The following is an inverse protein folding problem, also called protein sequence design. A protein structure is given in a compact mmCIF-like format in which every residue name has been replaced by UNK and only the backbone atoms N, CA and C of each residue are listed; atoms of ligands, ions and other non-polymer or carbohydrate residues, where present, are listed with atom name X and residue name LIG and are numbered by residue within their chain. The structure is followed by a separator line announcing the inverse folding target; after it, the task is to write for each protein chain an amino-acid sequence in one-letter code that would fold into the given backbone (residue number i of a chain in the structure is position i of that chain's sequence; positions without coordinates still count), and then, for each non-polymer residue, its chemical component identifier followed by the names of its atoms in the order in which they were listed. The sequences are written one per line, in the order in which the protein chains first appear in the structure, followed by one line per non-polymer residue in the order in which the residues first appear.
data_IF_403957127333
#
_entry.id   IF_403957127333
#
_cell.length_a   1.000
_cell.length_b   1.000
_cell.length_c   1.000
_cell.angle_alpha   90.00
_cell.angle_beta   90.00
_cell.angle_gamma   90.00
#
_symmetry.space_group_name_H-M   'P 1'
#
loop_
_entity.id
_entity.type
_entity.pdbx_description
1 polymer ?
#
# COMPACT_ATOMS: atom_id res chain seq x y z
N UNK A 1 -1.01 7.83 -0.46
CA UNK A 1 -0.67 6.27 -0.55
C UNK A 1 -1.16 5.55 -1.72
N UNK A 2 -2.28 5.07 -1.90
CA UNK A 2 -3.00 3.87 -3.02
C UNK A 2 -2.89 4.36 -4.11
N UNK A 3 -2.49 5.82 -4.82
CA UNK A 3 -2.47 6.42 -5.69
C UNK A 3 -0.93 5.50 -6.29
N UNK A 4 0.23 6.12 -5.51
CA UNK A 4 1.67 6.18 -5.45
C UNK A 4 1.78 4.72 -5.96
N UNK A 5 1.08 3.95 -4.53
CA UNK A 5 1.23 1.97 -5.19
C UNK A 5 0.64 1.99 -6.36
N UNK A 6 -0.56 2.05 -7.02
CA UNK A 6 -0.83 1.51 -8.14
C UNK A 6 -0.06 2.44 -9.48
N UNK A 7 0.66 3.74 -9.76
CA UNK A 7 1.67 4.23 -10.37
C UNK A 7 2.64 3.07 -10.38
N UNK A 8 3.65 2.54 -9.12
CA UNK A 8 4.38 1.10 -8.91
C UNK A 8 3.78 0.27 -9.24
N UNK A 9 3.08 0.16 -10.06
CA UNK A 9 2.32 -1.21 -10.22
C UNK A 9 1.67 -2.17 -9.29
N UNK A 10 1.03 -1.80 -8.66
CA UNK A 10 0.37 -2.59 -7.44
C UNK A 10 -1.09 -2.31 -7.78
N UNK A 11 -1.66 -3.66 -7.75
CA UNK A 11 -3.32 -3.57 -7.92
C UNK A 11 -3.96 -4.43 -6.36
N UNK A 12 -4.97 -3.57 -6.81
CA UNK A 12 -6.20 -4.26 -5.76
C UNK A 12 -6.55 -5.77 -5.39
N UNK A 13 -6.08 -6.39 -4.61
CA UNK A 13 -6.15 -7.82 -4.54
C UNK A 13 -7.41 -8.01 -3.86
N UNK A 14 -7.47 -7.92 -2.60
CA UNK A 14 -8.70 -7.78 -1.90
C UNK A 14 -9.39 -6.69 -0.52
N UNK A 15 -10.29 -6.54 -0.73
CA UNK A 15 -10.69 -5.85 0.97
C UNK A 15 -10.70 -6.50 1.95
N UNK A 16 -9.88 -6.24 3.07
CA UNK A 16 -10.27 -7.49 4.07
C UNK A 16 -11.26 -6.76 5.36
N UNK A 17 -12.59 -6.78 5.17
CA UNK A 17 -13.83 -6.16 5.63
C UNK A 17 -13.78 -4.79 5.31
N UNK A 18 -14.45 -3.56 6.03
CA UNK A 18 -14.01 -2.18 5.88
C UNK A 18 -13.00 -1.41 5.82
N UNK A 19 -12.05 -2.14 6.59
CA UNK A 19 -11.11 -1.01 6.85
C UNK A 19 -9.08 -1.11 6.31
N UNK A 20 -9.44 -2.04 5.74
CA UNK A 20 -7.81 -1.98 4.62
C UNK A 20 -7.87 -3.23 3.84
N UNK A 21 -6.99 -2.52 2.67
CA UNK A 21 -7.29 -2.68 1.37
C UNK A 21 -6.00 -3.46 1.28
N UNK A 22 -5.78 -4.81 0.29
CA UNK A 22 -5.22 -5.27 -0.16
C UNK A 22 -4.43 -4.96 -1.49
N UNK A 23 -3.18 -4.85 -1.67
CA UNK A 23 -2.29 -4.47 -2.77
C UNK A 23 -1.46 -5.25 -3.23
N UNK A 24 -1.28 -5.87 -4.27
CA UNK A 24 -0.39 -7.01 -4.72
C UNK A 24 0.35 -6.07 -5.92
N UNK A 25 1.74 -6.24 -6.19
CA UNK A 25 2.47 -5.96 -7.23
C UNK A 25 3.15 -7.10 -7.63
N UNK A 26 2.47 -7.85 -8.62
CA UNK A 26 3.21 -8.75 -9.47
C UNK A 26 4.64 -9.15 -9.98
N UNK A 27 4.90 -7.90 -10.14
CA UNK A 27 6.30 -7.60 -10.59
C UNK A 27 7.31 -8.28 -9.91
N UNK A 28 7.06 -7.72 -8.37
CA UNK A 28 8.00 -8.03 -7.19
C UNK A 28 7.43 -9.13 -6.26
N UNK A 29 6.58 -9.55 -6.74
CA UNK A 29 5.44 -10.48 -5.58
C UNK A 29 4.77 -10.06 -4.10
N UNK A 30 5.43 -8.70 -3.89
CA UNK A 30 5.11 -7.99 -3.12
C UNK A 30 3.62 -7.68 -2.66
N UNK A 31 3.23 -7.79 -1.55
CA UNK A 31 1.72 -7.68 -1.32
C UNK A 31 1.88 -6.65 0.26
N UNK A 32 0.86 -5.51 -0.08
CA UNK A 32 1.12 -4.19 1.20
C UNK A 32 -0.59 -4.55 1.98
N UNK A 33 -0.84 -3.97 2.99
CA UNK A 33 -1.81 -4.18 3.70
C UNK A 33 -2.29 -2.31 3.88
N UNK A 34 -3.41 -1.70 3.04
CA UNK A 34 -3.24 -0.16 3.73
C UNK A 34 -4.88 -0.20 4.84
N UNK A 35 -4.66 0.82 5.48
CA UNK A 35 -6.01 0.99 5.63
C UNK A 35 -6.37 1.86 4.97
N UNK A 36 -8.02 1.74 4.94
CA UNK A 36 -8.76 2.74 3.66
C UNK A 36 -9.68 3.75 4.53
N UNK A 37 -10.18 3.66 5.90
CA UNK A 37 -11.02 4.33 6.89
C UNK A 37 -9.88 5.55 7.72
N UNK A 38 -9.20 5.39 7.80
CA UNK A 38 -8.18 6.74 8.36
C UNK A 38 -8.26 7.62 7.08
N UNK A 39 -8.47 8.47 7.73
CA UNK A 39 -8.58 9.80 6.64
C UNK A 39 -6.96 10.20 6.18
N UNK A 40 -6.06 10.05 7.30
CA UNK A 40 -4.75 10.37 7.12
C UNK A 40 -3.66 9.02 7.81
N UNK A 41 -2.51 8.86 6.83
CA UNK A 41 -1.83 7.66 7.32
C UNK A 41 -0.66 8.34 8.27
N UNK A 42 0.01 7.75 9.38
CA UNK A 42 0.51 8.33 10.21
C UNK A 42 2.61 8.51 9.92
N UNK A 43 2.69 9.07 9.76
CA UNK A 43 4.16 8.98 9.00
C UNK A 43 5.33 7.61 9.22
N UNK A 44 5.21 7.01 10.43
CA UNK A 44 5.60 5.98 10.72
C UNK A 44 5.36 4.61 9.98
N UNK A 45 3.48 5.01 9.45
CA UNK A 45 3.16 3.32 8.53
C UNK A 45 3.03 4.06 7.50
N UNK A 46 3.42 5.11 7.26
CA UNK A 46 3.72 5.29 5.79
C UNK A 46 5.14 5.09 5.31
N UNK A 47 6.26 5.13 5.75
CA UNK A 47 7.42 4.62 5.63
C UNK A 47 7.63 3.92 6.19
N UNK A 48 6.81 2.54 6.63
CA UNK A 48 6.72 1.21 6.85
C UNK A 48 6.18 0.77 5.75
N UNK A 49 5.21 1.05 5.10
CA UNK A 49 4.58 0.81 3.35
C UNK A 49 5.26 1.14 2.39
N UNK A 50 6.25 1.90 2.87
CA UNK A 50 6.92 2.21 1.04
C UNK A 50 8.07 1.38 1.49
N UNK A 51 8.85 0.95 2.32
CA UNK A 51 10.05 -0.07 2.45
C UNK A 51 8.86 -1.20 2.28
N UNK A 52 7.94 -1.90 2.58
CA UNK A 52 7.77 -3.19 2.35
C UNK A 52 7.21 -2.85 0.91
N UNK A 53 6.85 -2.25 -0.08
CA UNK A 53 6.40 -2.12 -1.37
C UNK A 53 7.47 -1.81 -1.76
N UNK A 54 8.83 -1.58 -1.56
CA UNK A 54 10.11 -1.33 -2.14
C UNK A 54 10.59 -0.07 -2.93
N UNK A 55 9.77 0.74 -2.38
CA UNK A 55 9.41 2.23 -3.49
C UNK A 55 11.04 3.50 -2.32
N UNK A 56 11.53 4.07 -3.11
CA UNK A 56 12.42 4.98 -2.50
C UNK A 56 11.26 6.13 -3.21
N UNK A 57 10.93 7.09 -1.73
CA UNK A 57 10.33 7.86 -1.94
C UNK A 57 11.81 9.34 -2.51
N UNK A 58 11.63 10.00 -3.67
CA UNK A 58 12.65 10.87 -3.69
C UNK A 58 12.87 11.67 -3.08
#
# INVERSE_FOLDING_TARGET
MIKLLKENGFIEKSQNGSSHLKLYNPENNTTVMIPIHAKELGKGLERAILREANIKKP
#
